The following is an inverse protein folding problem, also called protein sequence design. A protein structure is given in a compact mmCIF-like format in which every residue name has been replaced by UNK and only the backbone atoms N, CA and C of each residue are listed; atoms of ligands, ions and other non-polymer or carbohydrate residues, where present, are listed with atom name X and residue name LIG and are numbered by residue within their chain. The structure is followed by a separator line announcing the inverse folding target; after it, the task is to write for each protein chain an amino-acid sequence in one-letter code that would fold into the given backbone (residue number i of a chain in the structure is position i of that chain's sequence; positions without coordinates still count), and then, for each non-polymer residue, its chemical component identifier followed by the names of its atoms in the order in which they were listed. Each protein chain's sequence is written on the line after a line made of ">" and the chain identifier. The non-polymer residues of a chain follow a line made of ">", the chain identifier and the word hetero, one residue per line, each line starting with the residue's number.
data_IF_791601602306
#
_entry.id   IF_791601602306
#
_cell.length_a   1.000
_cell.length_b   1.000
_cell.length_c   1.000
_cell.angle_alpha   90.00
_cell.angle_beta   90.00
_cell.angle_gamma   90.00
#
_symmetry.space_group_name_H-M   'P 1'
#
loop_
_entity.id
_entity.type
_entity.pdbx_description
1 polymer ?
#
# COMPACT_ATOMS: atom_id res chain seq x y z
N UNK A 1 14.34 -2.10 26.21
CA UNK A 1 15.14 -1.78 24.93
C UNK A 1 13.69 -1.23 23.70
N UNK A 2 14.02 -0.51 23.22
CA UNK A 2 12.60 0.46 21.99
C UNK A 2 13.07 -0.83 20.73
N UNK A 3 11.72 -0.76 20.64
CA UNK A 3 11.51 -2.29 19.41
C UNK A 3 12.18 -1.73 17.97
N UNK A 4 10.82 -0.31 18.19
CA UNK A 4 11.65 0.42 16.68
C UNK A 4 12.87 0.33 16.67
N UNK A 5 13.80 0.75 17.38
CA UNK A 5 14.91 1.20 17.49
C UNK A 5 15.97 -0.78 17.01
N UNK A 6 15.43 -1.20 17.36
CA UNK A 6 15.57 -2.74 17.28
C UNK A 6 15.79 -2.93 15.79
N UNK A 7 14.45 -2.93 15.34
CA UNK A 7 14.18 -3.14 14.13
C UNK A 7 15.21 -2.52 12.75
N UNK A 8 15.10 -0.50 13.52
CA UNK A 8 15.90 0.04 12.68
C UNK A 8 18.04 -0.75 12.49
N UNK A 9 17.92 -0.78 13.52
CA UNK A 9 19.68 -1.29 13.63
C UNK A 9 19.60 -2.51 13.27
N UNK A 10 18.75 -3.83 12.88
CA UNK A 10 18.75 -4.45 12.13
C UNK A 10 18.72 -4.49 10.46
N UNK A 11 18.04 -3.38 10.46
CA UNK A 11 17.53 -3.16 9.08
C UNK A 11 18.86 -2.17 8.60
N UNK A 12 19.69 -1.70 9.08
CA UNK A 12 20.71 -1.15 8.65
C UNK A 12 22.32 -2.20 8.76
N UNK A 13 22.27 -3.39 10.03
CA UNK A 13 23.33 -3.87 9.89
C UNK A 13 23.63 -5.14 9.08
N UNK A 14 21.98 -5.39 8.59
CA UNK A 14 21.82 -6.50 7.80
C UNK A 14 21.55 -6.27 6.49
N UNK A 15 22.03 -4.89 5.83
CA UNK A 15 21.61 -4.17 4.23
C UNK A 15 19.95 -4.70 4.38
N UNK A 16 18.84 -4.83 4.70
CA UNK A 16 17.74 -4.82 5.11
C UNK A 16 16.57 -4.18 3.34
N UNK A 17 16.26 -4.31 2.44
CA UNK A 17 15.58 -3.14 1.45
C UNK A 17 14.06 -2.97 1.87
N UNK A 18 13.37 -4.12 2.58
CA UNK A 18 12.16 -3.88 2.85
C UNK A 18 11.68 -4.38 4.15
N UNK A 19 11.02 -3.60 4.86
CA UNK A 19 10.25 -3.80 6.13
C UNK A 19 9.10 -4.41 5.90
N UNK A 20 7.90 -4.86 6.52
CA UNK A 20 6.85 -5.51 6.56
C UNK A 20 6.34 -5.59 7.38
N UNK A 21 5.43 -4.79 7.90
CA UNK A 21 4.63 -4.77 9.78
C UNK A 21 3.34 -4.77 9.76
N UNK A 22 3.43 -5.84 10.62
CA UNK A 22 1.37 -6.73 10.72
C UNK A 22 0.73 -5.53 11.49
N UNK A 23 -0.23 -5.41 11.29
CA UNK A 23 -0.97 -4.67 12.39
C UNK A 23 -2.48 -5.29 12.87
N UNK A 24 -2.44 -5.46 13.93
CA UNK A 24 -3.19 -6.34 15.08
C UNK A 24 -4.04 -5.14 15.31
N UNK A 25 -5.69 -5.33 14.72
CA UNK A 25 -7.03 -4.65 15.21
C UNK A 25 -7.58 -5.46 16.34
N UNK A 26 -7.25 -4.85 17.71
CA UNK A 26 -7.33 -5.13 18.80
C UNK A 26 -9.32 -5.32 19.11
N UNK A 27 -9.74 -4.50 18.38
CA UNK A 27 -11.29 -4.38 18.86
C UNK A 27 -12.05 -5.85 17.95
N UNK A 28 -12.53 -6.78 18.32
CA UNK A 28 -13.87 -7.29 17.55
C UNK A 28 -15.14 -6.35 17.70
N UNK A 29 -15.30 -5.88 16.38
CA UNK A 29 -16.55 -4.82 16.08
C UNK A 29 -16.52 -3.69 15.22
N UNK A 30 -15.26 -2.91 15.20
CA UNK A 30 -14.97 -1.98 14.37
C UNK A 30 -14.70 -2.24 12.79
N UNK A 31 -15.43 -1.98 12.20
CA UNK A 31 -15.81 -1.56 10.57
C UNK A 31 -14.69 -0.75 10.22
N UNK A 32 -14.02 0.42 10.75
CA UNK A 32 -13.58 1.30 10.86
C UNK A 32 -12.43 0.83 9.87
N UNK A 33 -12.21 1.51 8.45
CA UNK A 33 -10.57 1.59 8.40
C UNK A 33 -9.58 2.12 8.82
N UNK A 34 -8.47 1.97 9.44
CA UNK A 34 -7.38 2.63 10.41
C UNK A 34 -7.14 4.02 9.52
N UNK A 35 -7.48 4.94 10.33
CA UNK A 35 -7.01 6.12 10.27
C UNK A 35 -5.29 6.37 9.33
N UNK A 36 -5.50 7.13 8.27
CA UNK A 36 -4.30 7.13 7.22
C UNK A 36 -3.84 8.70 7.70
N UNK A 37 -2.81 8.61 8.42
CA UNK A 37 -1.96 10.44 8.15
C UNK A 37 -2.03 10.76 6.93
N UNK A 38 -2.57 12.50 6.98
CA UNK A 38 -2.67 12.99 5.69
C UNK A 38 -3.80 12.67 4.59
N UNK A 39 -5.09 11.58 4.66
CA UNK A 39 -6.04 11.43 4.08
C UNK A 39 -7.28 12.20 4.77
N UNK A 40 -7.30 13.68 4.41
CA UNK A 40 -8.37 14.53 4.73
C UNK A 40 -10.15 13.63 3.98
N UNK A 41 -10.65 13.34 4.69
CA UNK A 41 -11.96 13.49 4.58
C UNK A 41 -12.97 11.62 4.80
N UNK A 42 -12.10 10.39 5.53
CA UNK A 42 -12.88 9.58 5.61
C UNK A 42 -13.57 9.36 7.13
N UNK A 43 -15.07 10.00 7.27
CA UNK A 43 -15.64 9.97 8.13
C UNK A 43 -15.48 8.84 9.32
N UNK A 44 -14.90 8.99 10.37
CA UNK A 44 -14.49 8.01 11.71
C UNK A 44 -13.38 7.70 11.98
N UNK A 45 -12.54 8.34 11.50
CA UNK A 45 -11.22 8.12 11.89
C UNK A 45 -10.75 8.27 13.07
N UNK A 46 -11.04 8.20 13.94
CA UNK A 46 -10.86 8.67 15.54
C UNK A 46 -10.15 7.22 16.34
N UNK A 47 -9.88 6.37 15.42
CA UNK A 47 -8.69 5.40 15.70
C UNK A 47 -7.81 5.77 16.29
N UNK A 48 -6.86 4.80 17.22
CA UNK A 48 -5.48 5.21 17.06
C UNK A 48 -5.02 5.30 15.62
N UNK A 49 -4.26 6.17 15.24
CA UNK A 49 -3.32 5.88 14.09
C UNK A 49 -2.30 4.95 14.31
N UNK A 50 -1.81 4.71 12.81
CA UNK A 50 -0.64 4.12 12.76
C UNK A 50 0.08 3.78 14.26
N UNK A 51 0.47 3.16 14.81
CA UNK A 51 1.12 2.89 15.99
C UNK A 51 2.17 3.97 16.54
N UNK A 52 2.45 3.77 17.61
CA UNK A 52 4.00 4.99 17.66
C UNK A 52 5.24 4.28 17.21
N UNK A 53 5.58 2.66 17.60
CA UNK A 53 6.17 1.88 17.28
C UNK A 53 6.30 1.97 15.25
N UNK A 54 5.58 1.71 14.90
CA UNK A 54 5.30 1.91 13.19
C UNK A 54 5.93 3.91 13.01
N UNK A 55 5.37 4.52 13.25
CA UNK A 55 5.67 6.09 12.99
C UNK A 55 7.04 5.93 13.47
N UNK A 56 7.53 5.49 14.62
CA UNK A 56 9.30 5.75 15.00
C UNK A 56 10.02 4.54 13.87
N UNK A 57 9.78 4.03 13.33
CA UNK A 57 10.71 3.07 12.27
C UNK A 57 10.50 3.84 11.22
N UNK A 58 8.93 4.64 10.22
CA UNK A 58 9.35 5.06 9.38
C UNK A 58 9.95 5.78 9.28
N UNK A 59 10.15 6.95 10.81
CA UNK A 59 10.95 8.54 10.78
C UNK A 59 12.13 7.88 11.19
N UNK A 60 12.73 6.71 11.27
CA UNK A 60 14.14 6.77 11.26
C UNK A 60 14.93 5.38 10.08
N UNK A 61 13.85 5.19 9.31
CA UNK A 61 14.33 4.18 8.08
C UNK A 61 14.22 4.79 6.89
N UNK A 62 14.96 4.22 5.81
CA UNK A 62 15.20 4.78 4.34
C UNK A 62 14.21 3.84 3.43
N UNK A 63 13.97 2.49 4.18
CA UNK A 63 13.27 1.39 2.99
C UNK A 63 12.29 1.26 2.96
N UNK A 64 11.89 0.43 1.89
CA UNK A 64 10.17 0.47 1.70
C UNK A 64 10.05 -0.06 2.60
N UNK A 65 8.84 0.10 3.13
CA UNK A 65 8.26 -0.16 4.43
C UNK A 65 6.07 -0.53 4.06
N UNK A 66 5.85 -1.87 4.07
CA UNK A 66 4.89 -2.08 3.82
C UNK A 66 4.08 -2.06 5.66
N UNK A 67 2.72 -1.82 5.30
CA UNK A 67 2.27 -1.42 7.09
C UNK A 67 1.03 -2.49 6.07
N UNK A 68 0.85 -3.59 6.73
CA UNK A 68 -0.07 -4.94 6.51
C UNK A 68 -1.20 -5.30 7.91
N UNK A 69 -2.21 -4.79 7.02
CA UNK A 69 -3.74 -5.26 8.24
C UNK A 69 -4.36 -6.33 7.85
N UNK A 70 -4.02 -7.39 7.73
CA UNK A 70 -4.78 -8.35 7.66
C UNK A 70 -6.35 -9.01 8.01
N UNK A 71 -7.27 -8.67 6.93
CA UNK A 71 -8.57 -9.60 7.49
C UNK A 71 -8.65 -10.46 7.37
N UNK A 72 -7.90 -11.17 6.18
CA UNK A 72 -8.34 -12.67 5.47
C UNK A 72 -6.20 -12.98 5.07
N UNK A 73 -6.02 -14.15 5.14
CA UNK A 73 -4.79 -14.88 4.21
C UNK A 73 -4.58 -14.28 3.28
N UNK A 74 -3.30 -13.46 2.81
CA UNK A 74 -2.66 -12.90 2.01
C UNK A 74 -2.81 -14.35 0.06
N UNK A 75 -2.60 -15.75 0.45
CA UNK A 75 -3.16 -16.12 0.11
C UNK A 75 -4.65 -16.70 -1.04
N UNK A 76 -5.69 -16.14 -0.59
CA UNK A 76 -6.90 -15.79 -0.33
C UNK A 76 -7.15 -14.63 -1.24
N UNK A 77 -6.20 -13.43 -1.13
CA UNK A 77 -7.03 -12.20 -1.68
C UNK A 77 -6.92 -12.96 -3.57
N UNK A 78 -7.64 -12.00 -4.54
CA UNK A 78 -7.61 -12.61 -5.86
C UNK A 78 -7.62 -10.98 -6.70
N UNK A 79 -7.74 -9.90 -5.93
CA UNK A 79 -7.22 -8.91 -6.47
C UNK A 79 -6.47 -7.35 -5.28
N UNK A 80 -5.87 -6.96 -6.13
CA UNK A 80 -4.79 -5.93 -5.65
C UNK A 80 -5.34 -4.50 -5.74
N UNK A 81 -5.93 -3.92 -5.27
CA UNK A 81 -6.11 -2.37 -6.02
C UNK A 81 -5.95 -1.82 -4.83
N UNK A 82 -4.50 -0.33 -5.83
CA UNK A 82 -3.41 -0.19 -6.02
C UNK A 82 -4.08 1.97 -6.02
N UNK A 83 -3.96 2.17 -4.53
CA UNK A 83 -4.09 3.61 -4.67
C UNK A 83 -3.16 4.54 -4.76
N UNK A 84 -2.80 5.23 -5.80
CA UNK A 84 -1.39 5.90 -5.78
C UNK A 84 -1.62 7.41 -5.75
N UNK A 85 -1.02 8.47 -4.88
CA UNK A 85 -1.25 9.82 -4.86
C UNK A 85 -0.40 10.08 -6.31
N UNK A 86 -1.05 11.52 -6.78
CA UNK A 86 -0.65 12.25 -7.86
C UNK A 86 0.88 12.43 -7.11
N UNK A 87 1.74 12.50 -8.35
CA UNK A 87 3.09 12.76 -8.23
C UNK A 87 3.97 12.20 -7.47
N UNK A 88 3.83 10.71 -7.37
CA UNK A 88 4.28 9.71 -6.79
C UNK A 88 5.75 9.37 -7.47
N UNK A 89 5.06 9.34 -8.83
CA UNK A 89 6.43 9.18 -9.87
C UNK A 89 7.87 9.70 -9.05
N UNK A 90 7.66 10.88 -8.68
CA UNK A 90 8.78 11.94 -8.06
C UNK A 90 9.52 11.15 -7.30
N UNK A 91 8.68 10.52 -6.49
CA UNK A 91 9.19 10.11 -5.04
C UNK A 91 10.35 8.73 -5.00
N UNK A 92 11.59 8.78 -4.63
CA UNK A 92 12.51 8.02 -4.21
C UNK A 92 12.40 6.36 -4.25
N UNK A 93 11.14 5.96 -3.56
CA UNK A 93 11.13 4.75 -3.74
C UNK A 93 9.92 4.23 -4.63
N UNK A 94 9.81 4.95 -5.90
CA UNK A 94 8.58 5.01 -6.66
C UNK A 94 8.75 3.19 -7.47
N UNK A 95 10.05 3.19 -7.27
CA UNK A 95 10.74 2.37 -8.78
C UNK A 95 10.53 0.38 -7.80
N UNK A 96 11.13 1.31 -6.49
CA UNK A 96 11.48 0.00 -5.37
C UNK A 96 9.61 -0.54 -4.97
N UNK A 97 8.55 0.00 -5.15
CA UNK A 97 7.54 -0.12 -4.12
C UNK A 97 6.32 -0.78 -5.19
N UNK A 98 6.64 -0.43 -6.59
CA UNK A 98 5.94 -0.46 -7.80
C UNK A 98 6.31 -2.33 -8.44
N UNK A 99 7.61 -2.11 -7.88
CA UNK A 99 8.36 -3.64 -8.21
C UNK A 99 7.98 -5.03 -7.63
N UNK A 100 7.51 -4.63 -6.27
CA UNK A 100 7.17 -5.64 -5.23
C UNK A 100 5.46 -5.12 -5.55
N UNK A 101 4.91 -4.82 -5.90
CA UNK A 101 3.24 -4.68 -5.94
C UNK A 101 3.65 -6.22 -7.85
N UNK A 102 4.41 -5.36 -8.21
CA UNK A 102 4.50 -6.38 -9.88
C UNK A 102 4.56 -7.59 -9.56
N UNK A 103 5.76 -8.04 -8.49
CA UNK A 103 6.19 -9.15 -8.55
C UNK A 103 5.15 -10.04 -7.32
N UNK A 104 4.73 -9.47 -6.89
CA UNK A 104 3.36 -10.27 -5.69
C UNK A 104 2.40 -10.38 -6.67
N UNK A 105 2.04 -10.05 -7.65
CA UNK A 105 1.23 -9.97 -8.96
C UNK A 105 1.53 -11.41 -9.90
N UNK A 106 2.58 -11.68 -9.97
CA UNK A 106 3.32 -12.65 -10.70
C UNK A 106 3.28 -13.71 -10.09
N UNK A 107 3.93 -13.61 -8.71
CA UNK A 107 3.88 -14.65 -7.67
C UNK A 107 2.10 -15.18 -7.53
N UNK A 108 1.32 -14.65 -6.93
CA UNK A 108 0.03 -14.73 -6.62
C UNK A 108 -0.80 -15.37 -7.56
N UNK A 109 -0.89 -14.89 -9.25
CA UNK A 109 -1.82 -14.80 -10.26
C UNK A 109 -2.98 -13.85 -9.47
N UNK A 110 -2.76 -13.40 -9.07
CA UNK A 110 -3.92 -11.91 -8.31
C UNK A 110 -4.08 -11.27 -9.54
N UNK A 111 -5.21 -10.48 -9.87
CA UNK A 111 -5.14 -9.18 -10.84
C UNK A 111 -5.11 -8.16 -9.93
N UNK A 112 -4.21 -6.96 -10.04
CA UNK A 112 -3.32 -5.91 -9.63
C UNK A 112 -4.35 -4.76 -10.65
N UNK A 113 -4.34 -3.53 -10.01
CA UNK A 113 -5.51 -2.58 -10.63
C UNK A 113 -4.46 -1.05 -10.19
N UNK A 114 -4.25 -0.33 -10.73
CA UNK A 114 -3.52 0.45 -10.48
C UNK A 114 -4.45 2.02 -10.27
N UNK A 115 -4.74 2.54 -9.48
CA UNK A 115 -5.71 3.67 -9.34
C UNK A 115 -5.05 4.87 -9.13
N UNK A 116 -4.54 6.05 -10.14
CA UNK A 116 -3.82 7.05 -10.25
C UNK A 116 -3.87 8.50 -10.96
N UNK A 117 -3.66 9.33 -11.37
CA UNK A 117 -3.57 10.48 -12.18
C UNK A 117 -2.71 9.61 -13.39
N UNK A 118 -3.53 10.49 -14.67
CA UNK A 118 -2.89 10.02 -16.27
C UNK A 118 -1.38 10.10 -16.23
N UNK A 119 -0.82 10.95 -15.80
CA UNK A 119 0.52 11.68 -15.64
C UNK A 119 1.36 10.11 -14.77
N UNK A 120 0.50 9.63 -13.91
CA UNK A 120 1.14 8.94 -12.98
C UNK A 120 1.04 7.91 -13.58
N UNK A 121 -0.10 7.22 -13.92
CA UNK A 121 -0.34 6.23 -14.64
C UNK A 121 0.90 6.07 -16.19
N UNK A 122 1.33 6.44 -16.52
CA UNK A 122 2.05 7.15 -18.04
C UNK A 122 3.54 6.21 -17.38
N UNK A 123 3.86 6.47 -16.08
CA UNK A 123 5.15 6.06 -15.28
C UNK A 123 4.99 4.77 -14.66
N UNK A 124 3.83 4.26 -14.66
CA UNK A 124 3.59 2.94 -13.81
C UNK A 124 3.33 1.93 -14.77
N UNK A 125 2.89 2.02 -16.33
CA UNK A 125 2.58 1.70 -17.18
C UNK A 125 4.48 1.38 -18.14
N UNK A 126 4.52 -0.13 -18.46
CA UNK A 126 5.75 -0.45 -19.13
C UNK A 126 6.30 0.24 -20.29
N UNK A 127 7.69 0.87 -19.98
CA UNK A 127 7.76 1.93 -21.25
C UNK A 127 8.00 0.96 -22.33
N UNK A 128 8.44 0.05 -22.78
CA UNK A 128 8.23 -0.88 -24.05
C UNK A 128 7.25 -1.72 -23.96
N UNK A 129 7.15 -2.43 -25.32
CA UNK A 129 5.64 -2.63 -26.16
C UNK A 129 4.87 -3.96 -25.48
N UNK A 130 5.54 -4.55 -24.28
CA UNK A 130 5.83 -6.32 -23.84
C UNK A 130 4.23 -5.31 -23.07
N UNK A 131 2.98 -6.11 -24.09
CA UNK A 131 1.71 -6.52 -23.50
C UNK A 131 2.02 -6.39 -21.85
N UNK A 132 1.48 -5.02 -21.23
CA UNK A 132 1.08 -5.37 -19.76
C UNK A 132 0.69 -6.38 -19.50
N UNK A 133 0.92 -7.74 -18.40
CA UNK A 133 0.45 -9.09 -17.79
C UNK A 133 -0.62 -8.44 -17.88
N UNK A 134 -1.70 -9.92 -18.67
CA UNK A 134 -3.29 -9.73 -18.75
C UNK A 134 -3.88 -9.73 -17.39
N UNK A 135 -3.19 -9.85 -16.57
CA UNK A 135 -3.91 -9.39 -14.89
C UNK A 135 -3.39 -7.97 -14.11
N UNK A 136 -2.49 -6.94 -14.94
CA UNK A 136 -2.59 -5.16 -14.43
C UNK A 136 -3.56 -4.64 -15.31
N UNK A 137 -4.44 -3.51 -14.26
CA UNK A 137 -5.35 -2.78 -15.09
C UNK A 137 -4.25 -1.47 -14.50
N UNK A 138 -5.23 -0.37 -15.30
CA UNK A 138 -4.60 1.08 -15.09
C UNK A 138 -5.91 1.70 -15.29
N UNK A 139 -6.10 2.47 -13.95
CA UNK A 139 -7.86 3.19 -13.70
C UNK A 139 -7.29 4.62 -13.56
N UNK A 140 -8.20 5.53 -14.63
CA UNK A 140 -7.73 7.12 -14.14
C UNK A 140 -8.28 7.04 -12.90
N UNK A 141 -7.88 7.96 -12.01
CA UNK A 141 -8.20 8.11 -10.44
C UNK A 141 -7.40 9.64 -10.05
N UNK A 142 -7.81 10.44 -10.07
CA UNK A 142 -7.50 12.29 -10.16
C UNK A 142 -7.61 12.53 -8.56
N UNK A 143 -8.66 12.07 -8.02
CA UNK A 143 -9.38 13.05 -7.15
C UNK A 143 -9.56 11.75 -5.53
N UNK A 144 -8.83 12.07 -4.38
CA UNK A 144 -8.86 11.08 -3.45
C UNK A 144 -10.51 11.28 -2.72
N UNK A 145 -11.33 12.39 -3.17
CA UNK A 145 -12.72 13.03 -2.77
C UNK A 145 -13.42 11.74 -3.30
N UNK A 146 -13.19 11.16 -4.46
CA UNK A 146 -13.65 10.09 -5.00
C UNK A 146 -13.65 8.44 -4.61
N UNK A 147 -12.51 8.90 -3.64
CA UNK A 147 -12.10 7.23 -2.83
C UNK A 147 -13.30 7.07 -2.29
N UNK A 148 -14.46 7.38 -1.56
CA UNK A 148 -15.74 6.23 -1.18
C UNK A 148 -16.62 5.98 -2.56
N UNK A 149 -16.14 6.60 -3.66
CA UNK A 149 -16.87 5.90 -4.39
C UNK A 149 -16.48 3.80 -5.17
N UNK A 150 -15.14 4.23 -4.49
CA UNK A 150 -14.42 2.72 -4.78
C UNK A 150 -15.25 1.45 -3.76
N UNK A 151 -15.94 2.09 -2.97
CA UNK A 151 -16.94 0.92 -1.75
C UNK A 151 -17.51 0.40 -2.48
N UNK A 152 -18.19 0.47 -3.41
CA UNK A 152 -19.23 0.26 -3.98
C UNK A 152 -18.92 -1.12 -4.90
N UNK A 153 -17.30 -1.67 -5.09
CA UNK A 153 -16.82 -2.02 -6.20
C UNK A 153 -16.42 -2.96 -5.52
N UNK A 154 -15.94 -2.70 -3.93
CA UNK A 154 -14.96 -3.59 -3.13
C UNK A 154 -15.76 -5.34 -2.87
N UNK A 155 -14.49 -5.73 -2.94
CA UNK A 155 -15.24 -7.66 -2.62
C UNK A 155 -14.53 -8.30 -1.34
N UNK A 156 -14.94 -8.89 -1.23
CA UNK A 156 -14.43 -9.98 0.41
C UNK A 156 -12.84 -10.15 0.07
N UNK A 157 -12.39 -10.10 -0.96
CA UNK A 157 -11.24 -11.02 -1.24
C UNK A 157 -10.31 -9.62 -2.21
N UNK A 158 -10.60 -8.84 -1.82
CA UNK A 158 -9.85 -7.56 -2.00
C UNK A 158 -8.92 -6.99 -0.99
N UNK A 159 -7.75 -6.77 -1.67
CA UNK A 159 -6.78 -5.80 -0.41
C UNK A 159 -6.12 -4.71 -1.23
N UNK A 160 -6.46 -3.48 -0.23
CA UNK A 160 -6.85 -2.28 -0.95
C UNK A 160 -5.07 -1.72 -0.34
N UNK A 161 -4.70 -1.32 -1.16
CA UNK A 161 -2.97 -0.64 -0.74
C UNK A 161 -3.56 0.69 -1.00
N UNK A 162 -2.65 1.59 -0.56
CA UNK A 162 -2.45 3.09 -0.35
C UNK A 162 -0.56 3.34 -0.38
N UNK A 163 -0.25 3.97 -1.30
CA UNK A 163 1.01 4.49 -1.44
C UNK A 163 1.16 6.16 -0.90
N UNK A 164 1.83 6.22 -0.13
CA UNK A 164 2.17 7.31 0.67
C UNK A 164 3.54 8.01 0.57
#
# INVERSE_FOLDING_TARGET
>A
MNIANAIVSTVRERNITDIVLGMHQRTPGSTALPAIPGIPGIPGTSGPGIGKMVTDVLSQSNVTTFIYSPAQPLSTIKRHLVIVPPGAEKEAGFQMWLQRIRQLARNTGAKVAFFASDATLQHIRPRRERKAPANIGFVPFDRWDDLPSLEHDLRDDDCLWFVM
#
